data_IF_140800672497
#
_entry.id   IF_140800672497
#
_cell.length_a   1.000
_cell.length_b   1.000
_cell.length_c   1.000
_cell.angle_alpha   90.00
_cell.angle_beta   90.00
_cell.angle_gamma   90.00
#
_symmetry.space_group_name_H-M   'P 1'
#
loop_
_entity.id
_entity.type
_entity.pdbx_description
1 polymer ?
#
# COMPACT_ATOMS: atom_id res chain seq x y z
N UNK A 1 18.85 -14.01 7.26
CA UNK A 1 17.33 -14.33 7.38
C UNK A 1 16.67 -13.69 5.67
N UNK A 2 17.38 -12.55 6.14
CA UNK A 2 16.44 -11.43 4.53
C UNK A 2 17.18 -11.77 3.31
N UNK A 3 18.43 -12.10 2.81
CA UNK A 3 19.52 -12.53 2.04
C UNK A 3 18.80 -14.15 1.50
N UNK A 4 18.36 -14.83 2.63
CA UNK A 4 17.64 -15.73 2.07
C UNK A 4 16.64 -16.48 1.42
N UNK A 5 15.96 -15.58 1.54
CA UNK A 5 14.37 -15.58 0.54
C UNK A 5 14.81 -15.54 -0.63
N UNK A 6 13.79 -16.66 -0.98
CA UNK A 6 13.67 -16.65 -2.58
C UNK A 6 13.45 -15.09 -3.72
N UNK A 7 12.86 -14.20 -3.08
CA UNK A 7 12.64 -13.21 -3.60
C UNK A 7 13.38 -11.59 -3.61
N UNK A 8 14.55 -12.21 -2.93
CA UNK A 8 15.53 -10.99 -1.74
C UNK A 8 15.45 -10.02 -3.39
N UNK A 9 16.36 -10.29 -4.41
CA UNK A 9 16.75 -9.95 -5.53
C UNK A 9 15.85 -9.36 -6.07
N UNK A 10 14.18 -9.12 -5.87
CA UNK A 10 13.16 -8.71 -6.74
C UNK A 10 12.17 -8.63 -5.84
N UNK A 11 12.08 -8.05 -4.76
CA UNK A 11 11.13 -8.71 -3.51
C UNK A 11 9.40 -7.98 -3.73
N UNK A 12 8.67 -8.64 -3.97
CA UNK A 12 7.19 -8.70 -4.49
C UNK A 12 6.70 -7.16 -3.52
N UNK A 13 6.14 -6.33 -4.34
CA UNK A 13 5.79 -5.01 -3.55
C UNK A 13 4.51 -5.43 -2.88
N UNK A 14 3.99 -4.30 -1.30
CA UNK A 14 3.42 -4.41 -0.84
C UNK A 14 2.47 -3.30 -0.64
N UNK A 15 1.35 -3.66 0.21
CA UNK A 15 0.69 -2.21 0.10
C UNK A 15 1.18 -1.61 1.29
N UNK A 16 1.47 -1.91 2.25
CA UNK A 16 2.49 -0.68 3.02
C UNK A 16 3.73 -0.15 3.04
N UNK A 17 4.53 -0.67 2.07
CA UNK A 17 5.49 0.11 1.74
C UNK A 17 4.96 0.98 0.26
N UNK A 18 4.22 0.57 -0.30
CA UNK A 18 3.61 1.83 -1.61
C UNK A 18 2.55 2.42 -0.97
N UNK A 19 1.88 2.52 -0.21
CA UNK A 19 1.08 3.38 0.62
C UNK A 19 2.53 4.40 1.45
N UNK A 20 2.54 4.07 2.19
CA UNK A 20 4.24 4.81 2.65
C UNK A 20 4.84 5.78 2.02
N UNK A 21 5.31 5.15 0.26
CA UNK A 21 6.18 6.07 -0.71
C UNK A 21 5.38 7.16 -0.70
N UNK A 22 3.97 7.03 -1.40
CA UNK A 22 2.88 8.08 -1.64
C UNK A 22 2.52 8.94 -0.76
N UNK A 23 2.49 8.69 0.18
CA UNK A 23 2.20 9.65 1.87
C UNK A 23 3.44 10.31 1.74
N UNK A 24 4.78 9.73 1.88
CA UNK A 24 5.72 10.95 1.71
C UNK A 24 6.42 11.44 0.61
N UNK A 25 5.96 11.37 -0.62
CA UNK A 25 5.74 12.17 -1.83
C UNK A 25 4.82 13.29 -1.75
N UNK A 26 3.58 13.12 -1.31
CA UNK A 26 2.87 13.74 -1.22
C UNK A 26 2.99 14.91 0.38
N UNK A 27 3.44 14.46 1.17
CA UNK A 27 3.92 15.49 2.06
C UNK A 27 5.18 16.40 1.65
N UNK A 28 5.80 15.81 1.04
CA UNK A 28 6.72 16.45 -0.14
C UNK A 28 6.35 17.41 -1.00
N UNK A 29 5.16 17.88 -0.94
CA UNK A 29 4.59 18.41 -2.09
C UNK A 29 4.41 18.12 -3.69
N UNK A 30 4.30 17.12 -3.84
CA UNK A 30 4.64 16.15 -5.39
C UNK A 30 2.91 15.96 -5.85
N UNK A 31 2.45 16.68 -6.41
CA UNK A 31 1.13 16.22 -6.81
C UNK A 31 0.49 15.15 -7.10
N UNK A 32 -0.77 14.51 -6.97
CA UNK A 32 -1.06 13.71 -7.10
C UNK A 32 -1.17 13.04 -8.25
N UNK A 33 -1.50 14.21 -9.29
CA UNK A 33 -0.98 13.38 -10.59
C UNK A 33 0.30 13.27 -11.15
N UNK A 34 0.90 13.54 -10.28
CA UNK A 34 2.70 12.96 -10.96
C UNK A 34 2.31 11.13 -10.69
N UNK A 35 2.98 11.17 -12.23
CA UNK A 35 2.77 9.59 -12.87
C UNK A 35 3.15 8.54 -12.35
N UNK A 36 4.10 8.76 -11.30
CA UNK A 36 4.96 7.80 -10.09
C UNK A 36 3.95 7.25 -8.99
N UNK A 37 3.39 8.57 -8.39
CA UNK A 37 2.14 8.56 -7.53
C UNK A 37 0.95 7.17 -8.22
N UNK A 38 0.49 8.15 -9.31
CA UNK A 38 -0.53 7.54 -10.18
C UNK A 38 -0.44 5.99 -10.72
N UNK A 39 1.31 5.44 -10.85
CA UNK A 39 1.32 4.43 -11.16
C UNK A 39 1.25 3.20 -9.75
N UNK A 40 1.33 4.28 -8.60
CA UNK A 40 1.30 3.82 -7.19
C UNK A 40 0.02 3.11 -6.88
N UNK A 41 -0.72 4.34 -6.79
CA UNK A 41 -2.52 4.44 -6.59
C UNK A 41 -3.18 3.21 -7.58
N UNK A 42 -2.82 2.98 -8.52
CA UNK A 42 -3.22 1.86 -9.72
C UNK A 42 -3.23 0.71 -9.15
N UNK A 43 -1.53 0.60 -8.83
CA UNK A 43 -1.31 -0.39 -8.00
C UNK A 43 -2.20 -0.97 -6.63
N UNK A 44 -2.64 -0.07 -5.69
CA UNK A 44 -2.80 -0.54 -4.84
C UNK A 44 -4.40 -0.51 -4.81
N UNK A 45 -5.50 -0.01 -5.76
CA UNK A 45 -6.38 -0.85 -5.86
C UNK A 45 -6.70 -1.53 -7.03
N UNK A 46 -5.88 -1.93 -7.67
CA UNK A 46 -5.82 -3.62 -7.90
C UNK A 46 -5.44 -4.72 -7.53
N UNK A 47 -4.48 -4.55 -5.60
CA UNK A 47 -4.46 -5.40 -5.09
C UNK A 47 -4.91 -5.36 -3.57
N UNK A 48 -5.86 -4.54 -3.96
CA UNK A 48 -6.63 -4.85 -2.16
C UNK A 48 -6.93 -6.08 -2.42
N UNK A 49 -7.11 -6.33 -1.11
CA UNK A 49 -7.91 -8.21 -1.52
C UNK A 49 -9.03 -7.87 -0.84
N UNK A 50 -9.74 -9.04 -1.04
CA UNK A 50 -10.94 -9.16 -0.42
C UNK A 50 -11.65 -8.72 0.84
N UNK A 51 -10.60 -9.01 1.63
CA UNK A 51 -11.03 -8.39 3.27
C UNK A 51 -10.71 -7.02 3.54
N UNK A 52 -10.74 -6.40 2.32
CA UNK A 52 -10.10 -4.91 2.39
C UNK A 52 -9.00 -4.36 2.48
N UNK A 53 -8.08 -5.55 2.75
CA UNK A 53 -6.82 -4.80 3.39
C UNK A 53 -5.59 -5.44 2.56
N UNK A 54 -4.29 -4.74 2.44
CA UNK A 54 -3.44 -4.85 1.86
C UNK A 54 -2.69 -5.74 2.29
N UNK A 55 -1.84 -6.44 1.44
CA UNK A 55 -0.64 -7.46 2.14
C UNK A 55 0.58 -7.13 2.77
N UNK A 56 0.82 -7.62 3.69
CA UNK A 56 2.24 -6.80 4.56
C UNK A 56 2.88 -7.97 5.02
N UNK A 57 3.73 -8.80 4.53
CA UNK A 57 4.62 -10.11 5.06
C UNK A 57 5.26 -9.46 6.34
N UNK A 58 5.34 -10.38 7.67
CA UNK A 58 5.81 -10.42 8.57
C UNK A 58 7.20 -10.70 8.13
N UNK A 59 8.52 -9.89 8.58
CA UNK A 59 9.84 -10.46 8.46
C UNK A 59 10.24 -11.34 9.90
N UNK A 60 9.42 -11.14 10.80
CA UNK A 60 9.65 -11.65 11.96
C UNK A 60 9.15 -13.88 12.21
N UNK A 61 8.07 -13.67 11.48
CA UNK A 61 7.52 -15.05 11.27
C UNK A 61 6.27 -15.49 10.13
N UNK A 62 6.88 -16.90 9.28
CA UNK A 62 5.88 -17.08 8.29
C UNK A 62 4.34 -17.78 8.61
N UNK A 63 4.05 -17.55 10.13
CA UNK A 63 2.85 -18.12 10.21
C UNK A 63 1.70 -17.15 10.74
N UNK A 64 2.31 -16.15 11.12
CA UNK A 64 0.80 -14.94 11.45
C UNK A 64 1.80 -13.74 11.20
N UNK A 65 1.14 -13.72 10.45
CA UNK A 65 1.30 -11.54 9.76
C UNK A 65 0.26 -10.59 10.07
N UNK A 66 0.11 -10.27 11.33
CA UNK A 66 -0.45 -9.35 12.01
C UNK A 66 0.15 -8.08 11.34
N UNK A 67 1.10 -7.68 10.90
CA UNK A 67 1.61 -6.09 10.24
C UNK A 67 0.68 -5.92 9.08
N UNK A 68 0.26 -7.04 8.45
CA UNK A 68 -1.26 -6.75 7.72
C UNK A 68 -2.15 -5.56 7.81
N UNK A 69 -2.83 -5.48 9.34
CA UNK A 69 -3.48 -5.36 9.81
C UNK A 69 -3.43 -3.71 9.96
N UNK A 70 -2.33 -3.41 10.66
CA UNK A 70 -2.03 -1.92 10.49
C UNK A 70 -1.37 -1.18 9.63
N UNK A 71 -0.50 -2.16 8.66
CA UNK A 71 0.19 -1.90 7.27
C UNK A 71 -0.96 -1.69 6.09
N UNK A 72 -2.27 -2.38 6.37
CA UNK A 72 -3.38 -1.06 5.78
C UNK A 72 -3.77 0.08 5.79
N UNK A 73 -3.37 0.92 6.68
CA UNK A 73 -3.52 1.89 6.96
C UNK A 73 -2.64 3.17 6.56
N UNK A 74 -1.52 2.88 5.34
CA UNK A 74 -0.64 3.35 4.58
C UNK A 74 -1.38 3.76 3.43
N UNK A 75 -1.50 2.86 2.87
CA UNK A 75 -2.28 2.39 1.27
C UNK A 75 -4.02 3.39 1.50
N UNK A 76 -4.93 3.20 2.61
CA UNK A 76 -5.79 4.05 3.03
C UNK A 76 -5.69 5.48 3.14
N UNK A 77 -4.45 5.82 3.64
CA UNK A 77 -4.27 7.04 3.85
C UNK A 77 -3.45 7.74 2.79
N UNK A 78 -2.49 6.88 1.78
CA UNK A 78 -2.23 7.22 0.60
C UNK A 78 -3.46 7.89 -0.68
N UNK A 79 -4.52 6.77 -0.23
CA UNK A 79 -6.00 7.00 -1.29
C UNK A 79 -6.70 8.19 -0.81
N UNK A 80 -6.52 8.48 0.40
CA UNK A 80 -6.96 9.85 0.90
C UNK A 80 -6.15 10.86 0.45
N UNK A 81 -5.17 11.22 0.34
CA UNK A 81 -4.52 12.25 0.34
C UNK A 81 -4.37 12.44 -1.25
N UNK A 82 -5.20 11.73 -2.22
CA UNK A 82 -4.90 11.55 -3.34
C UNK A 82 -6.01 11.48 -3.57
N UNK A 83 -7.59 12.28 -3.10
CA UNK A 83 -8.89 11.85 -3.31
C UNK A 83 -9.18 10.87 -3.99
N UNK A 84 -8.78 9.61 -3.82
CA UNK A 84 -9.14 8.48 -4.23
C UNK A 84 -10.07 7.09 -3.66
N UNK A 85 -10.62 7.63 -2.14
CA UNK A 85 -11.53 7.23 -1.60
C UNK A 85 -12.90 7.48 -2.34
N UNK A 86 -13.68 6.90 -2.13
CA UNK A 86 -15.08 6.56 -2.48
C UNK A 86 -15.96 7.85 -1.34
N UNK A 87 -16.63 8.90 -1.93
CA UNK A 87 -17.39 9.72 -1.11
C UNK A 87 -18.31 9.32 -0.12
N UNK A 88 -18.40 9.66 1.14
CA UNK A 88 -19.04 8.56 1.80
C UNK A 88 -20.25 9.31 1.87
N UNK A 89 -21.05 8.58 0.35
CA UNK A 89 -22.41 9.24 0.43
C UNK A 89 -23.23 8.81 -0.96
N UNK A 90 -22.55 7.69 -1.86
CA UNK A 90 -22.75 7.15 -2.80
C UNK A 90 -22.91 5.72 -2.96
N UNK A 91 -23.72 5.08 -1.99
CA UNK A 91 -23.57 3.41 -2.10
C UNK A 91 -25.02 2.71 -3.84
N UNK A 92 -24.48 2.30 -5.02
CA UNK A 92 -25.38 1.90 -5.40
C UNK A 92 -26.67 1.64 -5.04
#
# INVERSE_FOLDING_TARGET
KLKAEPEFSDPPGDGHMTGLAIVVLRENGTPASDAQIQKGLAWLKVNQRESGRWWTRSLNTDSWHFITYSGTAYPLLALQMCDELPVAGVRP
#
